data_IF_216569545874
#
_entry.id   IF_216569545874
#
_cell.length_a   1.000
_cell.length_b   1.000
_cell.length_c   1.000
_cell.angle_alpha   90.00
_cell.angle_beta   90.00
_cell.angle_gamma   90.00
#
_symmetry.space_group_name_H-M   'P 1'
#
loop_
_entity.id
_entity.type
_entity.pdbx_description
1 polymer ?
#
# COMPACT_ATOMS: atom_id res chain seq x y z
N UNK A 1 -18.65 -16.20 -18.27
CA UNK A 1 -17.29 -15.54 -18.80
C UNK A 1 -16.00 -16.14 -18.15
N UNK A 2 -15.10 -16.33 -19.32
CA UNK A 2 -13.85 -16.78 -18.47
C UNK A 2 -13.53 -15.96 -17.28
N UNK A 3 -12.47 -16.05 -16.43
CA UNK A 3 -11.91 -15.69 -15.94
C UNK A 3 -11.12 -14.99 -16.25
N UNK A 4 -10.67 -14.14 -16.87
CA UNK A 4 -10.40 -12.89 -17.70
C UNK A 4 -9.19 -12.51 -16.46
N UNK A 5 -7.90 -12.62 -16.43
CA UNK A 5 -7.19 -12.03 -15.93
C UNK A 5 -6.49 -11.01 -16.82
N UNK A 6 -6.01 -9.68 -16.21
CA UNK A 6 -5.42 -8.31 -16.73
C UNK A 6 -3.85 -8.76 -16.08
N UNK A 7 -3.05 -8.67 -17.06
CA UNK A 7 -1.53 -8.64 -17.13
C UNK A 7 -1.55 -7.24 -16.85
N UNK A 8 -0.57 -6.48 -15.70
CA UNK A 8 -0.31 -5.47 -15.69
C UNK A 8 1.44 -5.33 -14.85
N UNK A 9 2.19 -4.87 -15.76
CA UNK A 9 3.40 -4.84 -15.96
C UNK A 9 4.06 -3.43 -14.92
N UNK A 10 5.13 -3.60 -14.64
CA UNK A 10 5.67 -2.26 -13.04
C UNK A 10 7.18 -2.94 -13.01
N UNK A 11 8.08 -2.16 -13.06
CA UNK A 11 9.29 -2.15 -12.39
C UNK A 11 9.89 -2.45 -11.14
N UNK A 12 10.65 -2.30 -10.65
CA UNK A 12 10.75 -2.38 -8.98
C UNK A 12 12.54 -2.55 -9.40
N UNK A 13 13.09 -2.03 -7.94
CA UNK A 13 14.58 -2.05 -7.31
C UNK A 13 14.74 -3.07 -7.35
N UNK A 14 15.99 -3.81 -7.43
CA UNK A 14 16.40 -5.29 -7.11
C UNK A 14 16.33 -4.95 -5.14
N UNK A 15 16.99 -4.55 -4.78
CA UNK A 15 16.65 -4.48 -2.98
C UNK A 15 15.00 -4.47 -3.05
N UNK A 16 14.33 -3.69 -3.39
CA UNK A 16 12.72 -4.26 -3.19
C UNK A 16 12.55 -5.26 -3.35
N UNK A 17 12.81 -5.93 -4.71
CA UNK A 17 13.38 -7.23 -4.77
C UNK A 17 13.46 -8.01 -3.84
N UNK A 18 14.14 -8.17 -3.80
CA UNK A 18 15.05 -9.10 -2.16
C UNK A 18 14.23 -8.94 -1.05
N UNK A 19 14.57 -8.07 -0.84
CA UNK A 19 14.50 -7.06 0.75
C UNK A 19 12.80 -7.68 1.02
N UNK A 20 12.11 -6.91 0.17
CA UNK A 20 10.58 -6.76 0.65
C UNK A 20 9.52 -7.67 -0.47
N UNK A 21 9.45 -8.03 -1.32
CA UNK A 21 8.75 -8.95 -1.95
C UNK A 21 8.80 -10.29 -1.51
N UNK A 22 10.20 -10.70 -1.61
CA UNK A 22 10.95 -11.77 -1.34
C UNK A 22 10.40 -12.20 -0.17
N UNK A 23 10.67 -11.52 1.08
CA UNK A 23 10.52 -11.40 2.27
C UNK A 23 8.47 -11.92 2.73
N UNK A 24 7.82 -10.58 2.12
CA UNK A 24 6.19 -11.17 2.30
C UNK A 24 6.00 -12.47 1.36
N UNK A 25 6.64 -12.59 0.43
CA UNK A 25 6.07 -13.84 -0.10
C UNK A 25 6.50 -15.03 1.08
N UNK A 26 7.67 -15.39 1.62
CA UNK A 26 8.10 -16.22 2.54
C UNK A 26 7.20 -16.01 3.85
N UNK A 27 6.96 -14.92 4.57
CA UNK A 27 5.85 -14.76 5.61
C UNK A 27 4.51 -15.08 5.56
N UNK A 28 3.98 -14.84 4.30
CA UNK A 28 2.92 -15.11 3.74
C UNK A 28 2.54 -16.61 3.80
N UNK A 29 3.66 -17.61 3.21
CA UNK A 29 3.88 -18.80 2.70
C UNK A 29 2.89 -18.82 1.47
N UNK A 30 3.24 -17.89 0.64
CA UNK A 30 2.77 -18.12 -1.00
C UNK A 30 3.61 -17.88 -1.80
N UNK A 31 3.30 -18.52 -2.99
CA UNK A 31 4.75 -18.90 -3.90
C UNK A 31 4.70 -18.02 -5.21
N UNK A 32 3.72 -17.10 -5.18
CA UNK A 32 3.76 -16.48 -6.35
C UNK A 32 3.54 -14.89 -6.56
N UNK A 33 4.33 -14.43 -6.81
CA UNK A 33 3.80 -12.43 -6.40
C UNK A 33 2.23 -12.18 -6.57
N UNK A 34 1.74 -12.53 -7.84
CA UNK A 34 0.37 -12.06 -7.71
C UNK A 34 -0.62 -12.56 -7.40
N UNK A 35 -0.44 -13.84 -6.37
CA UNK A 35 -1.20 -14.41 -5.27
C UNK A 35 -1.12 -13.20 -4.01
N UNK A 36 0.13 -13.19 -3.84
CA UNK A 36 -0.14 -12.30 -2.66
C UNK A 36 -0.25 -10.82 -2.95
N UNK A 37 -0.06 -10.58 -4.09
CA UNK A 37 -0.48 -8.84 -4.28
C UNK A 37 -2.26 -8.99 -4.06
N UNK A 38 -2.66 -10.45 -5.20
CA UNK A 38 -4.22 -9.91 -4.52
C UNK A 38 -4.55 -10.38 -3.15
N UNK A 39 -3.92 -11.23 -2.37
CA UNK A 39 -4.17 -11.44 -1.03
C UNK A 39 -4.01 -9.93 0.23
N UNK A 40 -3.30 -9.47 -0.49
CA UNK A 40 -2.48 -8.11 0.28
C UNK A 40 -3.88 -6.59 -0.54
N UNK A 41 -4.19 -6.95 -1.67
CA UNK A 41 -4.82 -5.75 -2.12
C UNK A 41 -6.23 -6.01 -1.42
N UNK A 42 -7.03 -7.47 -1.78
CA UNK A 42 -8.37 -7.64 -0.77
C UNK A 42 -8.45 -7.20 0.65
N UNK A 43 -7.37 -7.62 1.26
CA UNK A 43 -7.14 -7.17 3.04
C UNK A 43 -7.06 -4.98 3.73
N UNK A 44 -6.60 -4.53 2.58
CA UNK A 44 -6.37 -3.58 1.98
C UNK A 44 -7.96 -2.34 1.54
N UNK A 45 -8.21 -2.84 0.54
CA UNK A 45 -9.19 -2.70 -0.04
C UNK A 45 -10.04 -1.32 0.30
N UNK A 46 -11.24 -1.65 1.41
CA UNK A 46 -11.68 -0.84 1.66
C UNK A 46 -11.29 0.12 3.60
N UNK A 47 -10.10 0.03 3.31
CA UNK A 47 -9.01 1.06 4.24
C UNK A 47 -8.25 1.69 3.87
N UNK A 48 -7.74 1.21 2.61
CA UNK A 48 -6.88 2.44 1.67
C UNK A 48 -7.43 3.62 1.19
N UNK A 49 -9.07 3.66 1.09
CA UNK A 49 -9.74 4.46 0.18
C UNK A 49 -10.30 5.28 1.60
N UNK A 50 -10.65 4.81 2.83
CA UNK A 50 -10.45 5.80 3.93
C UNK A 50 -9.36 6.00 4.52
N UNK A 51 -8.25 5.86 4.18
CA UNK A 51 -6.97 6.25 4.80
C UNK A 51 -6.68 7.55 3.57
N UNK A 52 -6.82 7.82 2.38
CA UNK A 52 -6.80 8.33 1.38
C UNK A 52 -7.29 9.50 1.50
N UNK A 53 -8.60 9.25 1.95
CA UNK A 53 -9.57 10.75 2.29
C UNK A 53 -9.16 11.69 3.17
N UNK A 54 -8.13 11.22 4.09
CA UNK A 54 -7.58 11.92 5.17
C UNK A 54 -6.69 12.69 4.31
N UNK A 55 -6.01 12.52 3.44
CA UNK A 55 -5.16 13.04 2.55
C UNK A 55 -5.85 14.48 1.71
N UNK A 56 -6.83 13.86 1.27
CA UNK A 56 -7.60 15.19 0.22
C UNK A 56 -7.40 14.60 -1.26
N UNK A 57 -8.07 15.45 -1.73
CA UNK A 57 -8.06 15.33 -3.74
C UNK A 57 -6.54 16.48 -3.49
N UNK A 58 -5.53 15.20 -4.30
CA UNK A 58 -4.55 16.10 -4.41
C UNK A 58 -3.71 15.77 -5.98
N UNK A 59 -2.97 16.28 -6.31
CA UNK A 59 -2.71 15.80 -7.53
C UNK A 59 -1.16 15.03 -7.29
N UNK A 60 -1.21 13.71 -6.95
CA UNK A 60 0.39 13.40 -6.95
C UNK A 60 1.61 13.94 -7.56
N UNK A 61 2.16 14.93 -7.30
CA UNK A 61 3.81 14.82 -8.13
C UNK A 61 4.67 13.62 -7.89
N UNK A 62 5.17 13.52 -8.86
CA UNK A 62 6.54 12.46 -8.43
C UNK A 62 6.77 12.68 -7.38
N UNK A 63 7.16 11.49 -6.75
CA UNK A 63 8.47 10.85 -5.95
C UNK A 63 9.19 10.16 -6.56
N UNK A 64 10.69 10.75 -7.27
CA UNK A 64 11.61 9.95 -7.78
C UNK A 64 11.78 8.62 -7.12
N UNK A 65 11.55 7.49 -7.53
CA UNK A 65 11.26 6.39 -7.55
C UNK A 65 13.30 5.97 -7.37
N UNK A 66 13.55 5.95 -6.16
CA UNK A 66 15.24 5.45 -5.77
C UNK A 66 15.95 6.22 -6.78
N UNK A 67 16.76 7.05 -6.28
CA UNK A 67 18.01 7.11 -7.28
C UNK A 67 19.53 6.72 -6.77
N UNK A 68 19.07 5.49 -6.69
CA UNK A 68 20.33 4.44 -5.75
C UNK A 68 20.22 3.87 -7.36
N UNK A 69 21.75 4.02 -7.82
CA UNK A 69 22.14 3.10 -8.81
C UNK A 69 21.48 1.36 -8.86
N UNK A 70 20.46 1.41 -8.27
CA UNK A 70 19.78 -0.19 -8.23
C UNK A 70 19.31 -1.02 -9.57
N UNK A 71 19.32 -2.21 -9.88
CA UNK A 71 19.27 -2.68 -10.72
C UNK A 71 17.67 -2.61 -11.02
N UNK A 72 17.33 -2.26 -11.95
CA UNK A 72 15.86 -2.00 -12.56
C UNK A 72 15.41 -3.64 -12.72
N UNK A 73 14.15 -4.00 -12.07
CA UNK A 73 13.84 -5.52 -12.39
C UNK A 73 12.13 -5.61 -12.87
N UNK A 74 11.91 -6.09 -13.98
CA UNK A 74 10.61 -6.42 -14.37
C UNK A 74 9.77 -7.20 -13.39
N UNK A 75 8.57 -6.74 -13.08
CA UNK A 75 7.75 -7.48 -12.57
C UNK A 75 5.90 -7.48 -13.51
N UNK A 76 5.39 -8.56 -13.10
CA UNK A 76 4.23 -8.80 -13.71
C UNK A 76 3.27 -9.41 -12.88
N UNK A 77 2.04 -8.58 -12.71
CA UNK A 77 0.66 -8.80 -11.86
C UNK A 77 0.26 -9.46 -12.75
N UNK A 78 -0.71 -10.33 -12.41
CA UNK A 78 -1.78 -10.84 -13.15
C UNK A 78 -2.87 -11.32 -12.60
N UNK A 79 -3.87 -10.38 -12.81
CA UNK A 79 -4.72 -10.14 -11.41
C UNK A 79 -6.12 -10.19 -12.03
N UNK A 80 -7.46 -10.41 -11.33
CA UNK A 80 -8.81 -10.21 -11.89
C UNK A 80 -9.26 -9.12 -12.63
N UNK A 81 -10.09 -9.00 -13.25
CA UNK A 81 -10.60 -7.75 -14.17
C UNK A 81 -11.05 -6.56 -13.52
N UNK A 82 -11.95 -7.21 -12.34
CA UNK A 82 -12.48 -6.34 -11.07
C UNK A 82 -11.21 -5.73 -9.88
N UNK A 83 -10.31 -6.68 -9.95
CA UNK A 83 -9.25 -5.93 -8.90
C UNK A 83 -8.53 -4.85 -9.58
N UNK A 84 -8.09 -5.16 -11.07
CA UNK A 84 -7.48 -3.82 -11.79
C UNK A 84 -8.00 -3.10 -12.31
N UNK A 85 -9.08 -3.07 -12.26
CA UNK A 85 -10.10 -1.62 -12.70
C UNK A 85 -10.88 -0.93 -11.05
N UNK A 86 -10.24 -1.53 -9.86
CA UNK A 86 -10.35 -1.37 -8.66
C UNK A 86 -9.32 -0.24 -8.32
N UNK A 87 -7.99 -0.85 -8.43
CA UNK A 87 -6.48 -0.09 -8.78
C UNK A 87 -6.56 1.35 -9.92
N UNK A 88 -7.22 0.80 -10.89
CA UNK A 88 -7.34 1.37 -11.61
C UNK A 88 -8.21 3.27 -11.16
N UNK A 89 -9.52 2.91 -10.81
CA UNK A 89 -9.99 3.56 -10.11
C UNK A 89 -9.60 4.43 -8.89
N UNK A 90 -8.30 3.90 -8.33
CA UNK A 90 -7.97 4.50 -6.70
C UNK A 90 -6.91 5.40 -7.97
N UNK A 91 -6.36 4.77 -8.50
CA UNK A 91 -5.41 5.89 -9.51
C UNK A 91 -6.04 7.11 -9.65
N UNK A 92 -7.36 6.73 -10.66
CA UNK A 92 -8.06 8.22 -10.98
C UNK A 92 -8.41 8.96 -9.68
N UNK A 93 -9.23 8.66 -8.73
CA UNK A 93 -9.65 9.18 -7.53
C UNK A 93 -8.49 9.83 -6.41
N UNK A 94 -7.36 9.64 -6.56
CA UNK A 94 -6.18 10.50 -6.36
C UNK A 94 -5.06 10.90 -6.79
N UNK A 95 -5.47 10.42 -7.84
CA UNK A 95 -4.76 11.95 -9.08
C UNK A 95 -3.27 11.22 -9.37
N UNK A 96 -3.26 9.87 -9.15
CA UNK A 96 -1.49 9.31 -8.71
C UNK A 96 -0.80 9.27 -10.21
N UNK A 97 0.56 9.56 -10.45
CA UNK A 97 1.04 9.69 -11.69
C UNK A 97 0.94 8.07 -12.28
N UNK A 98 0.80 7.06 -11.47
CA UNK A 98 0.50 5.65 -12.22
C UNK A 98 0.11 4.69 -11.22
N UNK A 99 -0.75 3.43 -11.78
CA UNK A 99 -1.16 2.23 -11.16
C UNK A 99 -0.44 1.66 -10.39
N UNK A 100 1.53 1.29 -10.97
CA UNK A 100 2.69 1.31 -10.36
C UNK A 100 3.14 1.69 -8.72
N UNK A 101 2.57 2.87 -8.85
CA UNK A 101 3.02 3.61 -7.23
C UNK A 101 2.17 3.13 -6.65
N UNK A 102 0.81 2.98 -6.45
CA UNK A 102 0.08 2.41 -5.97
C UNK A 102 -0.07 1.01 -5.35
N UNK A 103 0.83 0.32 -6.62
CA UNK A 103 0.88 -1.07 -6.12
C UNK A 103 2.51 -1.36 -4.66
N UNK A 104 3.54 -0.71 -5.73
CA UNK A 104 4.17 -0.44 -4.49
C UNK A 104 3.93 0.28 -2.91
N UNK A 105 2.92 1.21 -2.92
CA UNK A 105 2.43 1.34 -1.46
C UNK A 105 1.78 0.69 -0.72
N UNK A 106 1.30 -0.43 -1.58
CA UNK A 106 0.88 -1.58 -0.52
C UNK A 106 1.54 -2.49 -0.25
N UNK A 107 2.47 -2.35 -1.12
CA UNK A 107 3.47 -3.91 -1.05
C UNK A 107 4.46 -3.73 0.29
N UNK A 108 4.95 -1.89 0.32
CA UNK A 108 5.62 -1.38 1.74
C UNK A 108 5.03 -1.23 2.91
N UNK A 109 3.81 -0.76 2.38
CA UNK A 109 2.86 -0.81 3.42
C UNK A 109 2.60 -1.79 4.16
N UNK A 110 2.30 -3.65 3.58
CA UNK A 110 2.20 -4.66 4.21
C UNK A 110 3.78 -4.96 4.84
N UNK A 111 4.78 -4.62 4.29
CA UNK A 111 5.75 -5.16 5.19
C UNK A 111 6.40 -3.99 6.09
N UNK A 112 6.28 -3.37 5.83
CA UNK A 112 6.33 -2.07 7.17
C UNK A 112 5.57 -2.71 8.54
N UNK A 113 4.21 -3.41 7.75
CA UNK A 113 3.17 -3.78 9.04
C UNK A 113 4.09 -4.83 9.69
N UNK A 114 4.01 -5.94 8.56
CA UNK A 114 4.61 -7.19 9.02
C UNK A 114 6.12 -7.56 9.91
N UNK A 115 6.93 -5.92 9.08
CA UNK A 115 7.95 -6.50 10.22
C UNK A 115 8.31 -5.50 11.43
N UNK A 116 7.10 -4.79 11.93
CA UNK A 116 6.43 -4.31 13.29
C UNK A 116 6.09 -5.16 14.37
N UNK A 117 5.25 -6.22 13.48
CA UNK A 117 3.94 -6.58 14.42
C UNK A 117 3.95 -8.16 14.42
N UNK A 118 4.95 -8.42 13.05
CA UNK A 118 4.64 -9.56 12.98
C UNK A 118 3.25 -11.00 12.13
N UNK A 119 3.59 -11.47 11.14
CA UNK A 119 2.61 -11.90 10.05
C UNK A 119 1.67 -11.86 11.24
N UNK A 120 0.87 -12.37 12.21
CA UNK A 120 -0.21 -12.81 12.48
C UNK A 120 -0.87 -11.25 13.69
N UNK A 121 -0.15 -11.05 13.92
CA UNK A 121 0.03 -9.44 14.42
C UNK A 121 -0.72 -8.23 13.47
N UNK A 122 -0.08 -8.53 12.38
CA UNK A 122 -0.65 -7.36 11.45
C UNK A 122 -1.50 -7.82 10.99
N UNK A 123 -1.85 -8.88 10.13
CA UNK A 123 -3.48 -9.68 10.22
C UNK A 123 -4.18 -9.23 11.27
N UNK A 124 -4.56 -9.35 12.05
CA UNK A 124 -5.05 -9.32 13.38
C UNK A 124 -5.66 -7.36 13.32
N UNK A 125 -4.78 -6.83 13.42
CA UNK A 125 -4.55 -5.71 13.55
C UNK A 125 -5.54 -5.14 12.31
N UNK A 126 -5.11 -5.14 10.64
CA UNK A 126 -5.35 -4.86 9.43
C UNK A 126 -6.75 -5.51 8.94
N UNK A 127 -7.33 -6.90 10.13
CA UNK A 127 -8.67 -6.80 9.67
C UNK A 127 -9.58 -6.35 10.41
N UNK A 128 -9.07 -5.07 11.37
CA UNK A 128 -10.11 -4.60 12.46
C UNK A 128 -10.85 -3.45 11.52
N UNK A 129 -11.38 -2.93 12.53
CA UNK A 129 -12.17 -1.44 11.45
C UNK A 129 -11.12 -0.39 12.07
N UNK A 130 -10.84 0.70 11.07
CA UNK A 130 -10.23 1.69 11.09
C UNK A 130 -11.18 2.73 12.07
N UNK A 131 -10.83 3.55 12.75
CA UNK A 131 -11.40 4.74 13.68
C UNK A 131 -10.55 6.13 12.56
N UNK A 132 -10.95 6.36 11.61
CA UNK A 132 -10.40 7.09 10.76
C UNK A 132 -10.92 8.54 11.42
N UNK A 133 -11.52 9.20 11.99
CA UNK A 133 -11.78 10.53 12.71
C UNK A 133 -10.37 10.61 13.39
N UNK A 134 -10.22 9.49 14.68
CA UNK A 134 -8.85 9.73 15.46
C UNK A 134 -7.73 9.52 14.31
N UNK A 135 -7.62 8.97 13.47
CA UNK A 135 -6.56 8.89 12.84
C UNK A 135 -6.04 10.48 11.91
N UNK A 136 -7.05 10.95 11.52
CA UNK A 136 -7.18 11.88 11.08
C UNK A 136 -6.57 13.36 11.79
N UNK A 137 -7.38 13.31 12.87
CA UNK A 137 -7.03 14.54 14.25
C UNK A 137 -5.29 14.13 14.18
N UNK A 138 -4.94 12.96 14.86
CA UNK A 138 -3.59 12.68 15.12
C UNK A 138 -2.77 13.26 13.71
N UNK A 139 -3.26 13.08 12.04
CA UNK A 139 -2.54 13.20 11.34
C UNK A 139 -2.40 14.76 11.38
N UNK A 140 -3.34 15.60 11.64
CA UNK A 140 -3.42 16.65 11.30
C UNK A 140 -2.74 17.20 12.49
N UNK A 141 -2.60 17.41 13.15
CA UNK A 141 -2.03 17.12 14.45
C UNK A 141 -0.34 17.35 14.06
N UNK A 142 -0.37 16.32 13.35
CA UNK A 142 1.43 16.02 12.68
C UNK A 142 1.79 16.96 11.36
N UNK A 143 0.83 17.33 10.76
CA UNK A 143 0.74 18.28 9.39
C UNK A 143 1.55 19.45 10.22
N UNK A 144 2.12 19.42 10.70
CA UNK A 144 2.15 21.15 11.35
C UNK A 144 3.40 21.98 10.29
N UNK A 145 3.31 21.69 9.00
CA UNK A 145 4.74 22.01 8.10
C UNK A 145 3.87 21.55 6.45
N UNK A 146 3.91 22.23 5.33
CA UNK A 146 3.72 22.27 4.04
C UNK A 146 4.14 21.38 3.92
N UNK A 147 3.75 20.03 3.77
CA UNK A 147 4.71 18.84 3.26
C UNK A 147 4.32 18.56 2.05
N UNK A 148 4.74 18.00 0.85
CA UNK A 148 4.49 17.66 -0.74
C UNK A 148 3.58 16.26 -0.43
N UNK A 149 2.93 16.26 -1.33
CA UNK A 149 1.92 15.11 -1.17
C UNK A 149 2.38 13.85 -0.91
N UNK A 150 3.58 13.66 -1.44
CA UNK A 150 3.73 12.14 -1.69
C UNK A 150 4.53 11.98 0.00
N UNK A 151 5.29 13.44 0.48
CA UNK A 151 5.34 13.30 2.42
C UNK A 151 4.63 13.11 3.04
N UNK A 152 3.24 13.80 2.81
CA UNK A 152 1.72 13.32 3.36
C UNK A 152 1.77 11.89 3.32
N UNK A 153 1.37 10.94 2.39
CA UNK A 153 1.60 9.81 2.22
C UNK A 153 2.09 9.08 2.99
N UNK A 154 3.78 8.83 2.85
CA UNK A 154 4.59 8.53 3.92
C UNK A 154 4.27 8.74 4.61
N UNK A 155 4.16 9.85 5.88
CA UNK A 155 3.77 10.12 7.20
C UNK A 155 2.21 9.91 7.45
N UNK A 156 1.72 9.38 6.72
CA UNK A 156 0.37 9.00 6.97
C UNK A 156 0.51 6.97 7.09
N UNK A 157 1.16 6.78 6.55
CA UNK A 157 1.59 5.57 6.31
C UNK A 157 2.25 4.91 7.65
N UNK A 158 3.23 5.93 8.17
CA UNK A 158 4.53 5.59 8.95
C UNK A 158 3.68 5.96 10.47
N UNK A 159 2.54 6.78 10.11
CA UNK A 159 1.99 7.14 11.40
C UNK A 159 0.56 5.72 11.70
N UNK A 160 0.70 5.47 10.97
CA UNK A 160 -0.48 4.06 11.10
C UNK A 160 0.35 2.65 11.13
N UNK A 161 1.29 2.50 10.86
CA UNK A 161 2.01 1.54 11.16
C UNK A 161 2.46 1.60 12.41
N UNK A 162 3.03 2.67 12.34
CA UNK A 162 3.65 3.29 14.12
C UNK A 162 2.90 3.12 15.71
N UNK A 163 1.35 3.56 15.34
CA UNK A 163 0.32 3.95 16.32
C UNK A 163 -0.90 2.40 15.68
N UNK A 164 -0.76 1.64 14.97
CA UNK A 164 -2.02 1.01 14.32
C UNK A 164 -3.54 0.24 15.38
N UNK A 165 -2.76 -0.19 16.48
CA UNK A 165 -3.82 -0.37 17.49
C UNK A 165 -4.72 0.73 18.30
N UNK A 166 -3.69 1.87 18.30
CA UNK A 166 -4.60 2.82 18.45
C UNK A 166 -5.52 3.70 17.37
N UNK A 167 -5.54 3.25 16.55
CA UNK A 167 -6.62 3.49 15.51
C UNK A 167 -7.42 2.50 14.98
N UNK A 168 -7.47 1.14 15.74
CA UNK A 168 -8.76 0.40 15.30
C UNK A 168 -9.51 0.05 16.42
N UNK A 169 -10.92 -0.25 16.18
CA UNK A 169 -12.10 -0.87 17.07
C UNK A 169 -11.17 -1.72 17.99
N UNK A 170 -11.67 -1.60 19.42
CA UNK A 170 -11.78 -2.78 19.72
C UNK A 170 -12.82 -3.20 20.05
N UNK A 171 -12.45 -4.84 19.76
CA UNK A 171 -13.53 -5.64 19.29
C UNK A 171 -14.37 -6.41 21.08
#
# INVERSE_FOLDING_TARGET
>A
MKNKKHLFHFIVSESMNTNVIDFLLKEFKINTFSKLFETMFRLIDKKVLKMKRIIGNHSSEYAVIDNTDDKRLDKYLRISEADYLRIKRWHSLYNEFGMASTIRDIILFFYNGVMKYGLEGFLELIGKKLRVDKLKNDFLDKMTQLLSIAARKRLLYSLVIENYPKYVCRT
#
